data_IF_660864556155
#
_entry.id   IF_660864556155
#
_cell.length_a   1.000
_cell.length_b   1.000
_cell.length_c   1.000
_cell.angle_alpha   90.00
_cell.angle_beta   90.00
_cell.angle_gamma   90.00
#
_symmetry.space_group_name_H-M   'P 1'
#
loop_
_entity.id
_entity.type
_entity.pdbx_description
1 polymer ?
#
# COMPACT_ATOMS: atom_id res chain seq x y z
N UNK A 1 96.17 -29.29 -24.38
CA UNK A 1 94.90 -29.93 -24.41
C UNK A 1 94.02 -28.95 -24.32
N UNK A 2 93.09 -28.55 -25.40
CA UNK A 2 92.30 -27.51 -24.95
C UNK A 2 90.42 -28.00 -24.77
N UNK A 3 89.49 -28.33 -23.74
CA UNK A 3 88.42 -28.40 -24.07
C UNK A 3 87.25 -27.74 -24.77
N UNK A 4 86.40 -27.96 -25.03
CA UNK A 4 85.56 -26.80 -25.98
C UNK A 4 84.93 -26.04 -24.94
N UNK A 5 84.38 -24.60 -24.89
CA UNK A 5 83.45 -24.58 -24.08
C UNK A 5 82.23 -24.46 -24.60
N UNK A 6 81.02 -24.93 -23.56
CA UNK A 6 80.01 -25.41 -23.80
C UNK A 6 78.89 -23.94 -24.47
N UNK A 7 78.47 -24.18 -25.99
CA UNK A 7 77.64 -23.78 -26.38
C UNK A 7 75.75 -22.95 -25.53
N UNK A 8 76.07 -23.69 -24.11
CA UNK A 8 74.52 -23.54 -23.51
C UNK A 8 74.22 -22.35 -23.35
N UNK A 9 74.93 -20.66 -23.65
CA UNK A 9 75.25 -19.62 -22.79
C UNK A 9 74.56 -18.54 -23.83
N UNK A 10 73.73 -18.81 -25.18
CA UNK A 10 73.54 -18.07 -26.31
C UNK A 10 71.84 -17.64 -26.14
N UNK A 11 71.16 -18.28 -25.73
CA UNK A 11 69.61 -18.25 -25.83
C UNK A 11 68.93 -18.21 -24.09
N UNK A 12 69.56 -16.68 -23.65
CA UNK A 12 68.42 -16.49 -22.10
C UNK A 12 68.19 -14.86 -23.05
N UNK A 13 66.71 -15.02 -23.17
CA UNK A 13 65.98 -13.92 -23.45
C UNK A 13 66.30 -13.28 -22.19
N UNK A 14 66.36 -11.91 -22.69
CA UNK A 14 66.06 -10.70 -21.61
C UNK A 14 65.33 -10.75 -20.51
N UNK A 15 65.55 -10.33 -19.09
CA UNK A 15 64.29 -10.29 -17.99
C UNK A 15 63.02 -9.38 -18.26
N UNK A 16 63.28 -8.42 -19.06
CA UNK A 16 62.29 -7.28 -19.39
C UNK A 16 61.54 -7.71 -20.81
N UNK A 17 61.67 -9.27 -21.04
CA UNK A 17 60.74 -9.56 -22.21
C UNK A 17 59.65 -10.05 -21.46
N UNK A 18 60.48 -11.46 -20.65
CA UNK A 18 59.32 -11.92 -20.00
C UNK A 18 58.40 -10.91 -18.89
N UNK A 19 58.69 -9.82 -18.62
CA UNK A 19 58.19 -9.09 -17.65
C UNK A 19 56.67 -8.57 -18.27
N UNK A 20 57.05 -8.01 -19.71
CA UNK A 20 55.80 -7.54 -20.64
C UNK A 20 55.31 -8.93 -20.74
N UNK A 21 55.31 -9.66 -21.43
CA UNK A 21 54.47 -10.99 -21.41
C UNK A 21 53.22 -11.31 -20.48
N UNK A 22 53.92 -11.20 -19.35
CA UNK A 22 53.37 -11.38 -17.75
C UNK A 22 52.48 -10.26 -17.58
N UNK A 23 52.76 -9.43 -17.81
CA UNK A 23 52.31 -7.91 -17.67
C UNK A 23 51.00 -7.99 -18.68
N UNK A 24 50.87 -7.88 -19.96
CA UNK A 24 50.56 -8.01 -21.35
C UNK A 24 48.94 -9.51 -20.63
N UNK A 25 49.35 -10.53 -20.72
CA UNK A 25 48.70 -11.47 -19.72
C UNK A 25 47.87 -11.30 -18.77
N UNK A 26 47.89 -10.55 -17.60
CA UNK A 26 47.60 -9.99 -16.52
C UNK A 26 46.17 -9.02 -17.38
N UNK A 27 46.74 -7.85 -17.36
CA UNK A 27 45.97 -7.21 -18.57
C UNK A 27 44.73 -7.65 -19.16
N UNK A 28 45.19 -8.97 -20.41
CA UNK A 28 44.22 -9.63 -20.98
C UNK A 28 43.18 -10.29 -19.81
N UNK A 29 43.85 -11.09 -18.69
CA UNK A 29 42.96 -11.68 -18.00
C UNK A 29 41.87 -10.87 -16.92
N UNK A 30 42.09 -9.25 -16.82
CA UNK A 30 41.25 -8.31 -16.23
C UNK A 30 40.37 -7.84 -17.04
N UNK A 31 40.39 -7.72 -18.11
CA UNK A 31 39.66 -7.18 -19.90
C UNK A 31 38.68 -8.25 -19.45
N UNK A 32 38.80 -9.56 -20.01
CA UNK A 32 38.13 -10.66 -19.62
C UNK A 32 37.06 -10.78 -18.27
N UNK A 33 37.47 -10.88 -16.96
CA UNK A 33 36.87 -10.69 -16.02
C UNK A 33 35.97 -9.71 -16.02
N UNK A 34 36.03 -8.82 -16.61
CA UNK A 34 34.99 -7.45 -16.90
C UNK A 34 34.46 -7.55 -17.84
N UNK A 35 34.47 -8.53 -18.96
CA UNK A 35 33.46 -8.89 -19.61
C UNK A 35 32.05 -9.91 -18.99
N UNK A 36 32.62 -11.12 -18.45
CA UNK A 36 32.10 -11.66 -17.74
C UNK A 36 31.20 -11.51 -16.76
N UNK A 37 31.04 -10.34 -15.98
CA UNK A 37 30.45 -9.51 -15.29
C UNK A 37 29.29 -9.37 -15.72
N UNK A 38 28.03 -10.80 -15.05
CA UNK A 38 26.48 -10.47 -15.70
C UNK A 38 25.90 -9.06 -15.13
N UNK A 39 25.61 -8.41 -16.68
CA UNK A 39 25.34 -7.25 -16.24
C UNK A 39 23.92 -7.20 -15.69
N UNK A 40 23.75 -7.82 -14.18
CA UNK A 40 22.14 -7.75 -13.84
C UNK A 40 21.81 -6.91 -14.16
N UNK A 41 20.95 -6.41 -15.33
CA UNK A 41 20.00 -5.70 -15.67
C UNK A 41 19.08 -5.72 -14.01
N UNK A 42 18.89 -4.71 -13.65
CA UNK A 42 17.95 -4.62 -12.19
C UNK A 42 16.68 -4.61 -13.28
N UNK A 43 16.27 -5.83 -13.44
CA UNK A 43 14.11 -5.93 -13.28
C UNK A 43 13.85 -4.34 -12.97
N UNK A 44 13.97 -3.10 -14.06
CA UNK A 44 12.93 -1.81 -13.75
C UNK A 44 11.66 -2.56 -13.94
N UNK A 45 11.06 -2.83 -13.16
CA UNK A 45 9.25 -3.28 -13.67
C UNK A 45 8.94 -1.77 -14.49
N UNK A 46 9.16 -2.43 -16.04
CA UNK A 46 8.42 -1.49 -16.92
C UNK A 46 7.20 -1.45 -16.23
N UNK A 47 6.94 -0.01 -15.59
CA UNK A 47 5.11 0.36 -15.37
C UNK A 47 4.82 0.14 -16.56
N UNK A 48 3.93 -0.44 -16.94
CA UNK A 48 2.95 -0.34 -18.49
C UNK A 48 2.25 1.13 -18.46
N UNK A 49 3.46 2.16 -19.69
CA UNK A 49 2.65 3.22 -19.92
C UNK A 49 1.08 3.46 -20.03
N UNK A 50 0.95 4.42 -18.94
CA UNK A 50 -0.78 4.75 -19.08
C UNK A 50 -1.41 3.78 -17.77
N UNK A 51 -1.19 2.71 -17.14
CA UNK A 51 -1.23 2.48 -15.75
C UNK A 51 -1.13 3.27 -14.29
N UNK A 52 -2.27 3.78 -13.71
CA UNK A 52 -2.35 4.92 -12.66
C UNK A 52 -1.53 3.66 -11.56
N UNK A 53 -0.80 4.08 -10.55
CA UNK A 53 -0.38 4.08 -9.59
C UNK A 53 -1.04 3.19 -8.66
N UNK A 54 -0.70 2.27 -8.19
CA UNK A 54 -1.52 1.26 -6.87
C UNK A 54 -1.80 2.29 -5.38
N UNK A 55 -2.64 2.32 -5.16
CA UNK A 55 -2.95 3.33 -3.79
C UNK A 55 -3.71 2.20 -2.48
N UNK A 56 -2.85 2.07 -1.43
CA UNK A 56 -3.74 1.87 -0.45
C UNK A 56 -4.17 2.73 0.36
N UNK A 57 -5.59 2.19 0.99
CA UNK A 57 -6.20 3.81 1.80
C UNK A 57 -5.83 2.96 3.07
N UNK A 58 -5.53 3.77 4.21
CA UNK A 58 -5.55 2.78 5.45
C UNK A 58 -6.93 3.81 6.58
N UNK A 59 -6.96 2.74 7.30
CA UNK A 59 -8.01 3.20 8.30
C UNK A 59 -7.91 4.65 8.86
N UNK A 60 -8.57 5.36 8.97
CA UNK A 60 -8.62 6.72 9.67
C UNK A 60 -8.57 6.50 11.25
N UNK A 61 -7.27 7.57 11.50
CA UNK A 61 -7.32 7.60 12.80
C UNK A 61 -8.10 8.53 13.59
N UNK A 62 -8.50 8.32 14.84
CA UNK A 62 -9.57 9.01 16.17
C UNK A 62 -8.67 9.64 16.62
N UNK A 63 -8.63 10.82 16.49
CA UNK A 63 -7.59 11.89 17.07
C UNK A 63 -8.48 12.55 18.24
N UNK A 64 -9.58 12.17 18.17
CA UNK A 64 -10.30 13.12 19.41
C UNK A 64 -9.55 12.79 20.55
N UNK A 65 -9.39 14.33 21.31
CA UNK A 65 -8.84 14.19 22.62
C UNK A 65 -9.77 13.38 24.16
N UNK A 66 -9.11 12.65 24.63
CA UNK A 66 -9.60 11.90 25.44
C UNK A 66 -10.16 12.88 26.35
N UNK A 67 -10.44 13.90 26.62
CA UNK A 67 -11.54 14.34 27.28
C UNK A 67 -12.74 14.68 26.97
N UNK A 68 -12.35 14.84 25.65
CA UNK A 68 -13.86 15.28 24.82
C UNK A 68 -14.63 13.65 24.00
N UNK A 69 -13.74 12.36 24.09
CA UNK A 69 -14.16 11.58 23.93
C UNK A 69 -16.03 10.78 24.13
N UNK A 70 -16.54 10.79 23.40
CA UNK A 70 -17.62 10.15 23.63
C UNK A 70 -17.74 8.47 23.74
N UNK A 71 -16.79 7.74 24.54
CA UNK A 71 -16.49 6.34 24.38
C UNK A 71 -16.59 6.01 22.96
N UNK A 72 -16.57 4.65 22.42
CA UNK A 72 -16.81 3.98 20.88
C UNK A 72 -17.85 4.86 20.41
N UNK A 73 -18.45 5.61 20.62
CA UNK A 73 -19.59 5.86 20.20
C UNK A 73 -19.61 6.34 18.24
N UNK A 74 -18.01 6.85 18.50
CA UNK A 74 -17.57 7.59 17.07
C UNK A 74 -16.73 6.58 16.67
N UNK A 75 -15.78 5.74 17.14
CA UNK A 75 -15.25 4.50 16.53
C UNK A 75 -15.36 4.39 15.62
N UNK A 76 -16.71 4.03 15.00
CA UNK A 76 -16.90 3.23 13.61
C UNK A 76 -16.43 4.25 12.50
N UNK A 77 -16.49 5.24 12.44
CA UNK A 77 -16.06 6.40 11.48
C UNK A 77 -14.42 6.07 10.75
N UNK A 78 -13.69 5.22 11.62
CA UNK A 78 -12.12 4.78 11.40
C UNK A 78 -12.23 3.82 10.10
N UNK A 79 -13.28 2.83 10.56
CA UNK A 79 -13.50 2.21 9.05
C UNK A 79 -14.12 2.57 8.09
N UNK A 80 -15.67 3.29 8.43
CA UNK A 80 -16.35 3.40 7.63
C UNK A 80 -15.71 4.90 6.64
N UNK A 81 -14.99 5.50 7.21
CA UNK A 81 -14.45 6.66 6.35
C UNK A 81 -13.66 6.18 5.12
N UNK A 82 -12.74 5.12 5.69
CA UNK A 82 -11.52 4.53 4.76
C UNK A 82 -12.45 3.60 3.85
N UNK A 83 -13.68 3.00 4.17
CA UNK A 83 -14.38 2.20 3.32
C UNK A 83 -15.17 3.10 2.04
N UNK A 84 -15.78 4.43 2.69
CA UNK A 84 -16.28 5.04 2.05
C UNK A 84 -15.53 5.88 0.59
N UNK A 85 -14.16 5.75 1.18
CA UNK A 85 -13.12 6.40 0.27
C UNK A 85 -13.01 5.53 -1.04
N UNK A 86 -12.79 4.35 0.30
CA UNK A 86 -11.82 3.11 -1.12
C UNK A 86 -13.06 2.65 -2.12
N UNK A 87 -14.22 3.08 -1.73
CA UNK A 87 -16.03 2.71 -2.28
C UNK A 87 -15.49 3.85 -3.52
N UNK A 88 -15.26 4.75 -3.48
CA UNK A 88 -14.82 6.19 -4.25
C UNK A 88 -14.05 5.70 -5.86
N UNK A 89 -13.13 5.13 -4.94
CA UNK A 89 -11.79 5.25 -5.54
C UNK A 89 -11.57 4.35 -6.64
N UNK A 90 -12.58 2.70 -6.03
CA UNK A 90 -12.83 1.79 -6.90
C UNK A 90 -13.59 1.96 -8.11
N UNK A 91 -14.60 2.87 -8.35
CA UNK A 91 -14.86 3.72 -9.13
C UNK A 91 -14.02 4.20 -10.44
N UNK A 92 -12.97 4.58 -9.84
CA UNK A 92 -11.92 5.15 -10.90
C UNK A 92 -11.53 4.35 -12.12
N UNK A 93 -11.55 4.53 -13.10
CA UNK A 93 -11.11 3.51 -14.14
C UNK A 93 -9.93 3.25 -14.07
N UNK A 94 -9.07 2.34 -14.42
CA UNK A 94 -8.02 2.24 -14.10
C UNK A 94 -6.86 2.43 -13.10
N UNK A 95 -7.61 2.18 -11.62
CA UNK A 95 -6.68 2.92 -10.31
C UNK A 95 -6.77 1.29 -9.75
N UNK A 96 -5.94 0.81 -9.71
CA UNK A 96 -5.10 -0.34 -8.73
C UNK A 96 -5.45 0.27 -7.14
N UNK A 97 -6.84 -0.65 -6.56
CA UNK A 97 -7.21 -0.19 -5.23
C UNK A 97 -7.13 -1.62 -4.18
N UNK A 98 -5.66 -1.52 -3.21
CA UNK A 98 -5.65 -2.56 -2.43
C UNK A 98 -6.45 -2.44 -1.62
N UNK A 99 -7.12 -3.90 -1.76
CA UNK A 99 -8.88 -3.90 -0.90
C UNK A 99 -8.46 -3.56 0.93
N UNK A 100 -9.25 -3.35 1.75
CA UNK A 100 -8.38 -3.80 3.12
C UNK A 100 -8.69 -5.27 3.69
N UNK A 101 -8.96 -6.13 3.12
CA UNK A 101 -8.60 -7.95 3.11
C UNK A 101 -7.57 -8.04 2.75
N UNK A 102 -7.40 -8.03 1.68
CA UNK A 102 -5.73 -8.06 1.21
C UNK A 102 -5.05 -7.33 2.26
N UNK A 103 -5.13 -6.39 2.36
CA UNK A 103 -4.32 -5.71 3.41
C UNK A 103 -4.13 -6.00 4.58
N UNK A 104 -5.04 -6.79 5.22
CA UNK A 104 -4.76 -7.67 6.57
C UNK A 104 -4.44 -8.87 6.44
N UNK A 105 -4.45 -9.48 5.25
CA UNK A 105 -3.77 -11.08 4.74
C UNK A 105 -1.93 -10.53 4.94
N UNK A 106 -1.76 -9.76 4.23
CA UNK A 106 -0.45 -9.19 3.88
C UNK A 106 0.18 -9.11 5.56
N UNK A 107 -0.25 -8.13 5.91
CA UNK A 107 0.18 -7.94 7.41
C UNK A 107 0.27 -8.97 8.06
N UNK A 108 -0.74 -9.80 8.35
CA UNK A 108 -1.01 -11.74 9.02
C UNK A 108 0.34 -12.01 8.73
N UNK A 109 0.62 -12.58 7.22
CA UNK A 109 1.76 -12.86 6.62
C UNK A 109 3.22 -12.15 6.97
N UNK A 110 3.15 -11.19 7.26
CA UNK A 110 4.48 -10.15 7.37
C UNK A 110 4.39 -10.11 8.95
N UNK A 111 3.71 -10.91 10.45
CA UNK A 111 3.88 -10.73 11.67
C UNK A 111 3.77 -9.33 11.99
N UNK A 112 2.77 -8.19 11.33
CA UNK A 112 3.43 -7.01 11.84
C UNK A 112 2.12 -6.80 12.95
N UNK A 113 2.77 -6.34 14.22
CA UNK A 113 2.40 -6.02 15.10
C UNK A 113 1.11 -4.95 14.92
N UNK A 114 0.42 -4.85 15.65
CA UNK A 114 -0.84 -3.07 15.88
C UNK A 114 0.08 -2.29 16.10
N UNK A 115 0.90 -2.44 17.25
CA UNK A 115 1.84 -1.64 17.55
C UNK A 115 2.88 -0.77 16.46
N UNK A 116 3.80 -1.26 15.71
CA UNK A 116 4.04 -1.42 15.03
C UNK A 116 3.19 -0.05 14.02
N UNK A 117 2.01 -0.53 13.44
CA UNK A 117 0.99 -0.03 12.64
C UNK A 117 0.60 1.85 13.06
N UNK A 118 1.07 1.44 13.98
CA UNK A 118 0.89 2.99 15.27
C UNK A 118 1.81 3.90 14.70
N UNK A 119 3.31 3.98 14.14
CA UNK A 119 3.67 4.30 13.52
C UNK A 119 3.73 4.61 11.76
N UNK A 120 3.61 6.06 11.47
CA UNK A 120 3.25 6.26 10.16
C UNK A 120 4.31 6.41 9.17
N UNK A 121 5.94 6.11 9.57
CA UNK A 121 6.88 5.19 8.97
C UNK A 121 6.83 3.68 8.38
N UNK A 122 6.50 3.02 9.57
CA UNK A 122 6.21 1.62 9.23
C UNK A 122 5.16 1.66 7.95
N UNK A 123 4.11 2.19 8.46
CA UNK A 123 2.94 2.24 7.44
C UNK A 123 3.35 2.56 5.93
N UNK A 124 4.07 3.27 5.78
CA UNK A 124 4.93 3.99 4.24
C UNK A 124 5.88 2.63 4.18
N UNK A 125 6.38 2.12 4.78
CA UNK A 125 7.39 1.13 4.47
C UNK A 125 6.20 -0.46 3.98
N UNK A 126 5.40 -0.57 4.89
CA UNK A 126 4.68 -1.39 4.38
C UNK A 126 3.89 -1.21 3.13
N UNK A 127 3.44 0.00 2.62
CA UNK A 127 3.21 0.43 1.78
C UNK A 127 4.28 0.03 0.69
N UNK A 128 5.26 -0.21 0.67
CA UNK A 128 6.28 -0.52 -0.18
C UNK A 128 6.52 -1.69 -0.50
N UNK A 129 6.11 -2.74 0.47
CA UNK A 129 6.20 -4.16 0.66
C UNK A 129 4.77 -4.85 -0.17
N UNK A 130 3.86 -4.19 -0.26
CA UNK A 130 2.57 -4.35 -0.69
C UNK A 130 2.31 -3.80 -2.37
N UNK A 131 3.74 -3.20 -2.60
CA UNK A 131 3.50 -2.62 -4.26
C UNK A 131 2.85 -0.95 -4.46
N UNK A 132 2.37 -0.64 -2.91
CA UNK A 132 1.57 0.58 -3.43
C UNK A 132 2.94 1.62 -3.70
N UNK A 133 2.26 2.47 -4.67
CA UNK A 133 3.11 3.35 -5.20
C UNK A 133 2.60 4.71 -4.57
N UNK A 134 1.35 4.38 -3.82
CA UNK A 134 0.76 6.04 -2.99
C UNK A 134 -0.15 4.93 -2.02
N UNK A 135 -0.21 6.04 -0.63
CA UNK A 135 -0.90 6.02 0.40
C UNK A 135 -1.82 6.68 0.84
N UNK A 136 -3.13 6.60 1.52
CA UNK A 136 -3.87 7.69 1.66
C UNK A 136 -3.61 7.67 3.30
N UNK A 137 -3.71 8.35 3.78
CA UNK A 137 -3.89 8.82 5.53
C UNK A 137 -4.73 9.46 5.36
N UNK A 138 -5.82 9.01 6.39
CA UNK A 138 -7.10 10.06 7.31
C UNK A 138 -7.16 9.88 8.61
N UNK A 139 -7.90 10.99 9.43
CA UNK A 139 -7.34 10.95 11.06
C UNK A 139 -8.95 11.86 10.71
N UNK A 140 -10.13 11.86 11.95
CA UNK A 140 -10.71 12.66 12.56
C UNK A 140 -10.80 13.36 13.96
N UNK A 141 -11.48 14.23 14.20
CA UNK A 141 -11.62 14.51 15.25
C UNK A 141 -12.82 15.15 15.59
N UNK A 142 -13.34 14.67 17.21
CA UNK A 142 -15.06 15.18 17.59
C UNK A 142 -14.94 16.20 18.23
N UNK A 143 -15.52 17.01 18.06
CA UNK A 143 -16.09 18.41 18.87
C UNK A 143 -17.58 18.51 19.33
N UNK A 144 -17.79 18.26 20.38
CA UNK A 144 -19.47 18.57 20.13
C UNK A 144 -20.40 17.77 19.36
N UNK A 145 -21.12 18.03 18.07
CA UNK A 145 -21.93 17.27 17.36
C UNK A 145 -21.15 17.65 16.28
N UNK A 146 -20.25 18.17 15.67
CA UNK A 146 -19.36 18.16 14.95
C UNK A 146 -17.76 17.03 14.62
N UNK A 147 -17.84 17.02 13.53
CA UNK A 147 -16.45 15.88 12.91
C UNK A 147 -15.93 16.53 12.08
N UNK A 148 -14.51 17.23 12.36
CA UNK A 148 -13.54 17.48 11.25
C UNK A 148 -12.65 16.33 10.26
N UNK A 149 -12.82 15.90 9.53
CA UNK A 149 -12.17 14.77 9.02
C UNK A 149 -11.31 15.41 7.56
N UNK A 150 -10.10 14.87 8.35
CA UNK A 150 -8.81 15.51 7.06
C UNK A 150 -8.36 14.14 6.58
N UNK A 151 -7.83 14.07 5.35
CA UNK A 151 -6.89 13.49 4.40
C UNK A 151 -5.91 13.77 3.93
N UNK A 152 -4.96 12.84 3.77
CA UNK A 152 -3.23 12.91 2.40
C UNK A 152 -3.15 11.68 1.36
N UNK A 153 -2.55 12.17 0.82
CA UNK A 153 -1.99 11.22 -0.18
C UNK A 153 -0.76 11.40 -0.20
N UNK A 154 0.11 10.59 0.23
CA UNK A 154 1.62 10.26 0.10
C UNK A 154 2.11 9.33 -0.93
N UNK A 155 3.22 9.70 -2.05
CA UNK A 155 3.67 8.86 -2.46
C UNK A 155 4.84 8.10 -1.63
N UNK A 156 4.98 6.68 -1.68
CA UNK A 156 5.71 5.76 -1.04
C UNK A 156 7.10 6.27 -1.39
N UNK A 157 7.57 6.02 -2.13
CA UNK A 157 9.11 5.79 -2.27
C UNK A 157 9.72 6.99 -2.31
N UNK A 158 9.23 8.15 -2.19
CA UNK A 158 9.14 9.72 -1.68
C UNK A 158 8.72 9.81 -0.22
N UNK A 159 8.48 9.85 0.38
CA UNK A 159 7.33 10.05 1.43
C UNK A 159 6.83 11.28 1.10
N UNK A 160 6.74 12.01 -0.13
CA UNK A 160 5.95 13.35 -0.42
C UNK A 160 4.89 13.43 -0.03
N UNK A 161 3.94 14.48 0.87
CA UNK A 161 2.17 14.94 0.01
C UNK A 161 2.02 15.32 -1.25
N UNK A 162 1.15 14.39 -2.01
CA UNK A 162 0.53 14.95 -2.95
C UNK A 162 -0.57 15.47 -2.95
N UNK A 163 -1.08 15.25 -1.88
CA UNK A 163 -2.73 15.82 -2.06
C UNK A 163 -2.89 15.80 -0.53
N UNK A 164 -3.31 17.22 0.16
CA UNK A 164 -3.94 17.16 1.89
C UNK A 164 -5.60 17.95 1.50
N UNK A 165 -6.62 17.85 2.20
CA UNK A 165 -7.54 18.26 2.08
C UNK A 165 -8.75 17.99 3.34
N UNK A 166 -9.46 18.76 4.12
CA UNK A 166 -10.18 18.47 4.86
C UNK A 166 -11.28 19.31 5.07
N UNK A 167 -12.49 18.44 5.58
CA UNK A 167 -13.99 18.93 5.88
C UNK A 167 -14.45 19.07 7.60
N UNK A 168 -14.94 19.80 7.26
CA UNK A 168 -16.03 19.49 8.97
C UNK A 168 -17.28 19.39 8.70
N UNK A 169 -17.90 18.44 9.27
CA UNK A 169 -19.70 18.35 9.15
C UNK A 169 -20.15 18.04 10.53
N UNK A 170 -21.38 18.17 10.62
CA UNK A 170 -22.29 17.53 11.50
C UNK A 170 -22.23 16.17 11.49
N UNK A 171 -22.05 15.29 12.59
CA UNK A 171 -21.82 13.89 13.00
C UNK A 171 -22.75 13.21 12.40
N UNK A 172 -24.16 13.72 11.94
CA UNK A 172 -25.41 12.88 11.21
C UNK A 172 -24.97 12.94 9.55
N UNK A 173 -24.41 13.88 9.27
CA UNK A 173 -24.11 14.14 7.90
C UNK A 173 -23.09 13.89 7.25
N UNK A 174 -21.78 13.51 7.92
CA UNK A 174 -20.14 13.40 8.07
C UNK A 174 -20.32 12.83 6.48
N UNK A 175 -21.28 11.20 6.70
CA UNK A 175 -20.55 10.34 5.04
C UNK A 175 -21.22 11.22 4.00
N UNK A 176 -22.10 11.73 4.09
CA UNK A 176 -22.76 13.06 2.96
C UNK A 176 -21.37 13.96 2.33
N UNK A 177 -21.05 14.37 3.41
CA UNK A 177 -20.37 15.70 3.33
C UNK A 177 -18.96 15.32 2.83
N UNK A 178 -18.31 13.67 3.21
CA UNK A 178 -16.95 14.00 2.97
C UNK A 178 -16.85 13.47 1.66
N UNK A 179 -17.55 13.58 0.60
CA UNK A 179 -18.37 12.60 -0.68
C UNK A 179 -17.44 14.23 -1.41
N UNK A 180 -17.48 15.23 -1.35
CA UNK A 180 -16.59 16.09 -2.13
C UNK A 180 -15.53 15.98 -1.78
N UNK A 181 -15.03 15.61 -1.00
CA UNK A 181 -13.59 15.40 -0.78
C UNK A 181 -13.12 14.11 -1.20
N UNK A 182 -13.61 13.03 -1.37
CA UNK A 182 -13.46 11.88 -1.63
C UNK A 182 -13.10 11.79 -3.08
N UNK A 183 -13.87 12.92 -4.07
CA UNK A 183 -13.91 13.26 -5.72
C UNK A 183 -12.93 13.89 -5.65
N UNK A 184 -12.08 15.20 -5.11
CA UNK A 184 -11.09 15.79 -5.22
C UNK A 184 -10.04 15.24 -5.10
N UNK A 185 -9.67 14.12 -3.85
CA UNK A 185 -8.76 13.00 -3.85
C UNK A 185 -8.70 12.27 -5.08
N UNK A 186 -10.04 11.69 -5.71
CA UNK A 186 -9.77 10.83 -6.35
C UNK A 186 -9.53 11.68 -7.99
N UNK A 187 -9.46 12.71 -8.25
CA UNK A 187 -9.36 13.91 -9.39
C UNK A 187 -7.48 13.64 -8.87
N UNK A 188 -7.21 13.89 -7.89
CA UNK A 188 -5.87 14.28 -7.95
C UNK A 188 -4.69 12.92 -7.96
N UNK A 189 -5.62 11.77 -7.97
CA UNK A 189 -4.71 10.08 -8.14
C UNK A 189 -4.77 9.83 -9.82
N UNK A 190 -5.78 11.02 -10.42
CA UNK A 190 -5.45 10.92 -11.64
C UNK A 190 -6.77 10.51 -12.56
N UNK A 191 -7.96 10.12 -11.55
CA UNK A 191 -9.52 9.93 -12.38
C UNK A 191 -10.65 10.54 -12.06
N UNK A 192 -11.42 10.57 -12.50
CA UNK A 192 -12.55 11.33 -12.24
C UNK A 192 -13.25 9.86 -11.74
N UNK A 193 -13.61 9.88 -10.61
CA UNK A 193 -14.31 8.80 -10.15
C UNK A 193 -16.34 9.74 -10.21
N UNK A 194 -16.89 8.35 -10.68
CA UNK A 194 -18.69 9.00 -10.78
C UNK A 194 -19.13 9.47 -9.04
N UNK A 195 -20.43 10.23 -9.29
CA UNK A 195 -21.13 10.40 -7.88
C UNK A 195 -21.66 8.95 -7.16
N UNK A 196 -20.99 9.12 -6.33
CA UNK A 196 -20.76 8.02 -5.47
C UNK A 196 -22.37 7.95 -4.95
N UNK A 197 -23.22 7.40 -4.52
CA UNK A 197 -24.76 7.01 -3.80
C UNK A 197 -24.12 7.11 -2.36
N UNK A 198 -24.77 8.02 -1.52
CA UNK A 198 -24.03 8.42 -0.39
C UNK A 198 -25.29 7.69 0.85
N UNK A 199 -24.78 7.07 2.18
CA UNK A 199 -25.31 6.06 2.69
C UNK A 199 -25.67 6.71 4.25
N UNK A 200 -26.65 6.54 4.80
CA UNK A 200 -26.75 7.29 6.15
C UNK A 200 -25.46 6.68 6.89
N UNK A 201 -24.96 7.49 8.16
CA UNK A 201 -24.13 7.28 9.11
C UNK A 201 -24.65 5.93 10.21
N UNK A 202 -25.76 5.82 10.29
CA UNK A 202 -26.41 4.30 10.97
C UNK A 202 -26.09 3.34 10.04
N UNK A 203 -26.17 3.45 8.49
CA UNK A 203 -25.78 1.94 7.83
C UNK A 203 -24.48 2.12 7.82
N UNK A 204 -23.42 2.72 8.25
CA UNK A 204 -22.37 2.90 8.20
C UNK A 204 -21.54 1.90 9.21
N UNK A 205 -22.57 2.06 10.72
CA UNK A 205 -22.38 1.57 11.96
C UNK A 205 -22.22 0.52 11.77
N UNK A 206 -23.92 0.34 11.28
CA UNK A 206 -24.04 -1.89 10.78
C UNK A 206 -23.39 -1.92 10.38
N UNK A 207 -22.20 -1.69 9.25
CA UNK A 207 -21.36 -2.52 8.68
C UNK A 207 -20.12 -2.79 9.43
N UNK A 208 -19.79 -1.18 10.11
CA UNK A 208 -18.69 -1.41 11.10
C UNK A 208 -18.66 -2.37 12.06
N UNK A 209 -19.99 -2.50 12.56
CA UNK A 209 -20.24 -3.60 13.44
C UNK A 209 -20.45 -5.16 12.77
N UNK A 210 -20.91 -5.18 11.60
CA UNK A 210 -20.45 -6.75 11.28
C UNK A 210 -19.25 -6.59 10.52
N UNK A 211 -18.17 -5.77 10.21
CA UNK A 211 -16.94 -6.36 10.20
C UNK A 211 -16.61 -6.74 11.65
N UNK A 212 -16.58 -5.87 12.74
CA UNK A 212 -15.96 -6.32 13.99
C UNK A 212 -16.50 -7.98 14.31
N UNK A 213 -17.77 -8.20 14.15
CA UNK A 213 -17.95 -9.60 14.20
C UNK A 213 -17.08 -10.30 13.51
N UNK A 214 -16.69 -10.20 11.89
CA UNK A 214 -15.54 -10.79 10.91
C UNK A 214 -14.35 -10.99 11.75
N UNK A 215 -13.78 -9.68 11.96
CA UNK A 215 -12.72 -9.79 12.48
C UNK A 215 -12.19 -10.20 14.28
N UNK A 216 -13.56 -10.66 14.54
CA UNK A 216 -13.79 -11.30 16.29
C UNK A 216 -13.46 -13.44 15.14
N UNK A 217 -13.57 -13.34 14.18
CA UNK A 217 -13.72 -14.71 13.90
C UNK A 217 -15.60 -15.80 13.60
N UNK A 218 -16.52 -14.58 14.31
CA UNK A 218 -17.53 -14.93 14.29
C UNK A 218 -18.39 -14.89 12.78
N UNK A 219 -18.26 -15.40 12.13
CA UNK A 219 -18.21 -15.44 10.13
C UNK A 219 -19.99 -15.58 10.28
N UNK A 220 -20.22 -16.40 11.10
CA UNK A 220 -21.95 -16.74 10.37
C UNK A 220 -22.74 -14.99 11.02
N UNK A 221 -22.16 -14.62 11.76
CA UNK A 221 -22.97 -13.81 12.48
C UNK A 221 -22.47 -12.18 11.66
N UNK A 222 -21.60 -12.38 11.21
CA UNK A 222 -21.02 -11.33 10.24
C UNK A 222 -21.94 -11.60 8.83
N UNK A 223 -21.79 -12.33 8.52
CA UNK A 223 -23.21 -12.83 7.20
C UNK A 223 -24.30 -12.19 7.66
N UNK A 224 -24.98 -12.84 8.60
CA UNK A 224 -26.35 -12.55 9.13
C UNK A 224 -26.64 -10.42 9.16
N UNK A 225 -25.58 -10.25 9.62
CA UNK A 225 -25.20 -8.50 9.69
C UNK A 225 -25.34 -8.04 8.30
N UNK A 226 -24.64 -8.43 7.42
CA UNK A 226 -24.37 -8.44 6.17
C UNK A 226 -25.63 -7.97 5.57
N UNK A 227 -26.09 -9.02 5.85
CA UNK A 227 -27.51 -9.33 4.84
C UNK A 227 -28.81 -8.86 5.38
N UNK A 228 -28.71 -8.46 6.68
CA UNK A 228 -30.01 -7.48 7.07
C UNK A 228 -29.39 -5.88 6.51
N UNK A 229 -28.51 -5.79 6.46
CA UNK A 229 -27.90 -4.09 5.96
C UNK A 229 -28.33 -4.08 4.66
N UNK A 230 -27.76 -5.22 3.72
CA UNK A 230 -28.25 -5.16 2.68
C UNK A 230 -29.98 -4.96 2.43
N UNK A 231 -30.71 -6.01 3.08
CA UNK A 231 -31.96 -5.79 2.94
C UNK A 231 -32.37 -4.48 3.35
N UNK A 232 -32.19 -3.90 3.81
CA UNK A 232 -32.45 -2.27 4.33
C UNK A 232 -31.74 -1.08 3.16
N UNK A 233 -30.54 -1.23 2.49
CA UNK A 233 -29.56 -0.29 1.86
C UNK A 233 -29.43 -1.37 0.85
N UNK A 234 -29.88 -1.87 -0.41
CA UNK A 234 -29.64 -2.81 -1.47
C UNK A 234 -28.37 -2.65 -1.78
N UNK A 235 -28.26 -1.47 -2.37
CA UNK A 235 -26.64 -1.02 -3.38
C UNK A 235 -25.62 -0.11 -2.30
N UNK A 236 -25.54 -0.94 -0.94
CA UNK A 236 -24.31 -0.55 -0.07
C UNK A 236 -23.32 -1.67 -0.29
N UNK A 237 -22.61 -1.02 -1.70
CA UNK A 237 -21.68 -2.11 -2.40
C UNK A 237 -20.41 -2.32 -1.40
N UNK A 238 -20.08 -1.56 0.10
CA UNK A 238 -18.90 -2.48 0.78
C UNK A 238 -19.88 -3.62 1.71
N UNK A 239 -20.96 -3.95 1.82
CA UNK A 239 -21.08 -4.69 2.07
C UNK A 239 -21.82 -5.60 1.48
N UNK A 240 -21.72 -5.65 0.12
CA UNK A 240 -21.89 -6.82 -0.79
C UNK A 240 -20.61 -7.23 -1.11
N UNK A 241 -19.33 -6.25 -1.35
CA UNK A 241 -18.18 -6.80 -1.16
C UNK A 241 -17.76 -7.77 -0.43
N UNK A 242 -18.19 -7.37 0.66
CA UNK A 242 -17.47 -7.93 2.24
C UNK A 242 -18.32 -9.03 2.58
N UNK A 243 -19.68 -9.35 1.87
CA UNK A 243 -20.16 -10.56 1.99
C UNK A 243 -19.72 -11.66 1.21
N UNK A 244 -19.58 -11.45 -0.36
CA UNK A 244 -19.34 -12.21 -1.38
C UNK A 244 -17.85 -12.75 -0.45
N UNK A 245 -16.62 -12.02 -0.04
CA UNK A 245 -15.26 -12.23 0.52
C UNK A 245 -15.71 -13.00 1.65
N UNK A 246 -16.55 -12.94 2.11
CA UNK A 246 -17.13 -14.00 3.54
C UNK A 246 -17.25 -15.35 3.13
N UNK A 247 -18.11 -15.14 2.38
CA UNK A 247 -18.52 -16.41 2.03
C UNK A 247 -17.53 -17.56 1.04
N UNK A 248 -16.82 -16.51 0.07
CA UNK A 248 -15.76 -17.30 -0.16
C UNK A 248 -14.54 -18.51 0.90
N UNK A 249 -14.34 -16.89 1.98
CA UNK A 249 -13.39 -17.28 3.09
C UNK A 249 -14.32 -18.62 3.87
N UNK A 250 -15.60 -19.06 3.42
CA UNK A 250 -16.07 -19.83 4.52
C UNK A 250 -16.14 -21.34 3.51
N UNK A 251 -16.41 -20.89 2.17
CA UNK A 251 -16.02 -22.03 1.25
C UNK A 251 -14.57 -22.75 1.30
N UNK A 252 -13.79 -21.89 1.27
CA UNK A 252 -12.33 -22.43 1.25
C UNK A 252 -12.12 -23.31 3.09
N UNK A 253 -13.16 -23.04 3.85
CA UNK A 253 -12.46 -23.72 5.34
C UNK A 253 -12.66 -25.13 5.25
#
# INVERSE_FOLDING_TARGET
MNAPASIAQLFRPPAVALQRVRLAALCALCLCMCLLLPWTAGAATLATPGALPAVVVWDFDNQTPAALARGDATDFLRRSLSENLTTTLLQVAGLPVVERQRLKDLLAEQRVSAGELADEDARVRLGRIVGAARMVFGGFFVIGDEVQVHVRVIDTATSRVLFSDEVTAPLPGVMQQVEPLNRRLARALGGAAADARSFAAASWRAYDEALALADAGRLDQAVDALQRLLTKDKEFAPAERQLVSLLDKMARR
#
